data_IF_485958170354
#
_entry.id   IF_485958170354
#
_cell.length_a   1.000
_cell.length_b   1.000
_cell.length_c   1.000
_cell.angle_alpha   90.00
_cell.angle_beta   90.00
_cell.angle_gamma   90.00
#
_symmetry.space_group_name_H-M   'P 1'
#
loop_
_entity.id
_entity.type
_entity.pdbx_description
1 polymer ?
#
# COMPACT_ATOMS: atom_id res chain seq x y z
N UNK A 1 8.45 -12.60 13.60
CA UNK A 1 8.52 -10.81 13.33
C UNK A 1 7.91 -10.03 14.19
N UNK A 2 8.77 -8.31 14.06
CA UNK A 2 7.52 -7.52 15.10
C UNK A 2 6.94 -6.73 13.80
N UNK A 3 5.54 -6.55 14.32
CA UNK A 3 4.74 -5.30 13.79
C UNK A 3 4.23 -4.45 14.82
N UNK A 4 3.82 -3.80 14.41
CA UNK A 4 2.94 -2.44 15.04
C UNK A 4 1.28 -2.34 14.73
N UNK A 5 0.40 -2.83 16.11
CA UNK A 5 -1.00 -3.65 16.11
C UNK A 5 -1.49 -2.36 17.01
N UNK A 6 -2.60 -1.62 16.28
CA UNK A 6 -3.96 -0.94 17.04
C UNK A 6 -4.45 -2.26 17.70
N UNK A 7 -4.71 -2.39 18.87
CA UNK A 7 -5.29 -3.07 19.57
C UNK A 7 -6.41 -2.53 19.84
N UNK A 8 -6.42 -1.21 20.31
CA UNK A 8 -8.22 -0.43 19.83
C UNK A 8 -7.81 0.78 20.05
N UNK A 9 -9.17 1.69 19.83
CA UNK A 9 -8.73 3.20 19.42
C UNK A 9 -7.60 3.79 20.54
N UNK A 10 -6.87 4.33 20.14
CA UNK A 10 -5.97 5.27 20.40
C UNK A 10 -4.62 4.24 21.14
N UNK A 11 -4.57 3.13 20.83
CA UNK A 11 -3.76 2.03 21.70
C UNK A 11 -2.87 1.32 20.20
N UNK A 12 -1.57 1.67 20.10
CA UNK A 12 -1.18 0.94 19.16
C UNK A 12 0.36 0.74 20.36
N UNK A 13 0.37 -1.00 19.74
CA UNK A 13 1.57 -1.54 20.39
C UNK A 13 2.14 -2.60 19.33
N UNK A 14 3.49 -2.59 20.25
CA UNK A 14 4.76 -3.49 19.02
C UNK A 14 4.23 -4.90 19.35
N UNK A 15 4.16 -5.58 18.64
CA UNK A 15 3.71 -7.34 18.97
C UNK A 15 5.02 -8.24 18.65
N UNK A 16 5.03 -8.92 18.60
CA UNK A 16 6.11 -9.76 18.42
C UNK A 16 5.22 -11.28 18.31
N UNK A 17 5.09 -11.24 16.58
CA UNK A 17 4.11 -12.36 16.25
C UNK A 17 4.77 -13.85 15.57
N UNK A 18 4.43 -15.00 15.45
CA UNK A 18 5.01 -15.89 14.42
C UNK A 18 3.92 -15.99 12.83
N UNK A 19 4.25 -15.07 11.55
CA UNK A 19 3.60 -15.40 10.77
C UNK A 19 3.43 -16.30 9.79
N UNK A 20 3.27 -17.08 8.83
CA UNK A 20 3.45 -17.82 7.97
C UNK A 20 4.13 -16.82 6.51
N UNK A 21 5.53 -17.05 6.34
CA UNK A 21 5.92 -16.37 5.31
C UNK A 21 6.10 -17.45 3.93
N UNK A 22 5.38 -18.46 3.95
CA UNK A 22 5.76 -19.22 2.69
C UNK A 22 4.79 -18.22 1.55
N UNK A 23 5.64 -18.26 0.62
CA UNK A 23 5.12 -17.62 -0.83
C UNK A 23 4.25 -18.45 -1.74
N UNK A 24 3.36 -18.16 -2.39
CA UNK A 24 2.67 -18.33 -3.44
C UNK A 24 3.45 -18.30 -4.74
N UNK A 25 3.13 -18.85 -5.88
CA UNK A 25 4.37 -18.64 -7.12
C UNK A 25 4.06 -17.41 -7.81
N UNK A 26 3.93 -16.73 -7.54
CA UNK A 26 3.48 -15.49 -7.85
C UNK A 26 3.50 -13.90 -6.38
N UNK A 27 3.64 -14.55 -5.41
CA UNK A 27 3.71 -13.79 -4.69
C UNK A 27 5.77 -13.36 -4.44
N UNK A 28 5.91 -11.78 -3.73
CA UNK A 28 6.91 -11.49 -3.15
C UNK A 28 6.74 -11.13 -1.76
N UNK A 29 7.87 -12.04 -1.34
CA UNK A 29 8.09 -11.29 -0.01
C UNK A 29 9.28 -9.63 0.32
N UNK A 30 8.70 -8.57 0.88
CA UNK A 30 9.25 -7.74 0.78
C UNK A 30 9.72 -7.47 2.51
N UNK A 31 11.19 -7.09 2.53
CA UNK A 31 11.38 -6.39 3.52
C UNK A 31 11.22 -4.79 3.87
N UNK A 32 10.29 -4.71 5.08
CA UNK A 32 9.56 -2.96 4.68
C UNK A 32 10.77 -2.30 5.06
N UNK A 33 11.63 -1.00 4.89
CA UNK A 33 12.05 -0.21 5.27
C UNK A 33 11.24 0.62 5.57
N UNK A 34 10.24 1.36 4.81
CA UNK A 34 10.12 3.00 5.25
C UNK A 34 8.58 2.41 5.26
N UNK A 35 7.38 3.09 5.62
CA UNK A 35 5.90 3.47 5.63
C UNK A 35 5.60 4.51 6.31
N UNK A 36 5.11 5.06 5.32
CA UNK A 36 4.54 6.55 5.46
C UNK A 36 2.99 6.64 6.32
N UNK A 37 1.97 7.68 7.10
CA UNK A 37 1.81 7.38 7.57
C UNK A 37 0.34 7.87 6.51
N UNK A 38 -0.79 7.46 6.28
CA UNK A 38 -2.09 7.80 5.44
C UNK A 38 -3.23 8.69 6.23
N UNK A 39 -3.95 9.37 6.15
CA UNK A 39 -5.28 10.07 6.90
C UNK A 39 -5.68 9.50 7.03
N UNK A 40 -6.09 7.81 6.17
CA UNK A 40 -7.18 6.90 7.13
C UNK A 40 -6.47 6.24 7.90
N UNK A 41 -5.45 6.13 8.07
CA UNK A 41 -4.40 5.45 9.30
C UNK A 41 -4.64 6.15 10.59
N UNK A 42 -4.90 7.59 10.37
CA UNK A 42 -4.92 8.51 11.57
C UNK A 42 -6.17 8.37 11.86
N UNK A 43 -7.41 8.08 11.02
CA UNK A 43 -8.85 8.08 11.41
C UNK A 43 -8.99 6.70 12.35
N UNK A 44 -8.52 5.91 11.72
CA UNK A 44 -8.48 4.14 12.06
C UNK A 44 -7.92 4.13 13.59
N UNK A 45 -6.84 4.60 13.58
CA UNK A 45 -6.06 5.13 14.99
C UNK A 45 -7.30 6.24 16.20
N UNK A 46 -7.84 6.87 15.32
CA UNK A 46 -8.64 7.78 16.46
C UNK A 46 -10.25 7.27 16.62
N UNK A 47 -10.76 6.66 15.88
CA UNK A 47 -11.85 6.59 15.47
C UNK A 47 -12.49 5.06 16.65
N UNK A 48 -13.71 5.72 17.48
CA UNK A 48 -14.44 4.86 18.48
C UNK A 48 -15.04 3.51 17.72
N UNK A 49 -15.68 3.40 16.26
CA UNK A 49 -16.03 2.40 15.85
C UNK A 49 -15.25 2.41 14.25
N UNK A 50 -14.83 1.49 14.00
CA UNK A 50 -13.90 1.04 13.05
C UNK A 50 -15.65 1.11 11.90
N UNK A 51 -14.93 0.98 10.31
CA UNK A 51 -15.82 0.65 9.26
C UNK A 51 -16.19 -0.68 9.80
N UNK A 52 -17.30 -1.46 8.97
CA UNK A 52 -18.00 -2.62 9.34
C UNK A 52 -16.74 -3.79 8.88
N UNK A 53 -16.10 -3.45 8.05
CA UNK A 53 -15.02 -4.11 7.51
C UNK A 53 -13.39 -4.84 8.02
N UNK A 54 -13.88 -3.81 9.42
CA UNK A 54 -12.27 -3.24 10.06
C UNK A 54 -13.17 -3.71 11.68
N UNK A 55 -11.71 -4.50 12.24
CA UNK A 55 -11.55 -5.04 13.48
C UNK A 55 -10.30 -5.22 14.03
N UNK A 56 -10.89 -4.70 15.54
CA UNK A 56 -9.41 -4.60 16.32
C UNK A 56 -8.80 -6.13 16.88
N UNK A 57 -7.77 -6.70 16.61
CA UNK A 57 -6.60 -6.10 16.38
C UNK A 57 -6.41 -5.81 15.27
N UNK A 58 -5.83 -4.43 14.70
CA UNK A 58 -5.24 -4.22 13.28
C UNK A 58 -4.19 -3.96 13.30
N UNK A 59 -3.16 -4.37 11.92
CA UNK A 59 -2.03 -3.73 11.65
C UNK A 59 -2.31 -2.64 10.28
N UNK A 60 -2.22 -1.59 10.45
CA UNK A 60 -2.44 -0.38 9.73
C UNK A 60 -0.84 -0.25 8.55
N UNK A 61 -1.23 0.97 7.77
CA UNK A 61 -0.35 1.10 6.98
C UNK A 61 -0.55 0.05 5.54
N UNK A 62 -0.58 0.99 4.69
CA UNK A 62 -0.69 0.84 3.23
C UNK A 62 0.56 1.78 2.13
N UNK A 63 1.05 2.60 2.55
CA UNK A 63 2.32 3.66 1.71
C UNK A 63 3.25 3.32 2.17
N UNK A 64 4.30 2.11 1.01
CA UNK A 64 5.62 1.05 1.94
C UNK A 64 6.65 1.20 0.64
N UNK A 65 7.40 0.93 1.09
CA UNK A 65 9.06 0.79 0.10
C UNK A 65 9.68 -0.60 0.91
N UNK A 66 10.45 -0.90 -0.02
CA UNK A 66 11.23 -2.15 0.88
C UNK A 66 12.43 -2.63 -0.10
N UNK A 67 12.86 -3.78 0.72
CA UNK A 67 13.53 -4.89 -0.24
C UNK A 67 12.88 -6.13 -0.45
N UNK A 68 13.13 -6.51 -1.62
CA UNK A 68 12.23 -8.09 -1.86
C UNK A 68 13.94 -9.00 -1.17
N UNK A 69 13.04 -9.95 -0.59
CA UNK A 69 13.57 -10.98 -0.19
C UNK A 69 14.15 -12.19 -0.30
N UNK A 70 12.68 -12.45 -0.57
CA UNK A 70 12.44 -13.44 -1.45
C UNK A 70 11.48 -13.59 -2.66
N UNK A 71 11.40 -14.50 -3.60
CA UNK A 71 10.27 -14.55 -4.53
C UNK A 71 9.99 -15.77 -4.60
N UNK A 72 8.03 -16.10 -5.09
CA UNK A 72 7.77 -17.44 -5.64
C UNK A 72 8.29 -17.62 -6.67
N UNK A 73 7.91 -18.90 -7.39
CA UNK A 73 8.39 -19.14 -8.39
C UNK A 73 7.79 -18.92 -10.14
N UNK A 74 7.01 -18.34 -10.07
CA UNK A 74 6.19 -17.79 -10.92
C UNK A 74 6.60 -16.14 -11.46
N UNK A 75 7.78 -15.60 -9.78
CA UNK A 75 7.81 -14.09 -9.96
C UNK A 75 9.18 -14.02 -11.26
N UNK A 76 9.12 -12.97 -12.02
CA UNK A 76 9.63 -12.48 -13.26
C UNK A 76 9.86 -11.28 -13.28
N UNK A 77 9.21 -10.20 -12.78
CA UNK A 77 9.75 -8.77 -12.75
C UNK A 77 10.30 -8.53 -11.58
N UNK A 78 10.72 -8.90 -10.67
CA UNK A 78 11.68 -8.63 -9.81
C UNK A 78 12.31 -9.76 -9.15
N UNK A 79 13.92 -9.63 -8.38
CA UNK A 79 14.74 -10.40 -8.14
C UNK A 79 14.94 -9.98 -6.45
N UNK A 80 15.30 -10.84 -5.35
CA UNK A 80 16.22 -11.02 -4.48
C UNK A 80 17.22 -9.94 -4.47
N UNK A 81 17.00 -8.87 -3.42
CA UNK A 81 17.76 -7.67 -3.22
C UNK A 81 16.95 -6.22 -4.05
N UNK A 82 16.12 -6.17 -4.97
CA UNK A 82 15.65 -5.28 -5.38
C UNK A 82 15.14 -4.48 -4.69
N UNK A 83 15.10 -3.03 -4.96
CA UNK A 83 14.29 -1.75 -4.33
C UNK A 83 13.21 -1.74 -4.92
N UNK A 84 12.48 -1.87 -3.92
CA UNK A 84 10.39 -1.98 -4.58
C UNK A 84 9.47 -0.72 -3.65
N UNK A 85 8.74 -0.44 -4.42
CA UNK A 85 7.82 0.40 -3.84
C UNK A 85 6.33 -1.06 -4.16
N UNK A 86 5.31 -0.70 -3.05
CA UNK A 86 4.61 -1.93 -3.22
C UNK A 86 2.82 -0.93 -3.52
N UNK A 87 2.38 -1.23 -4.40
CA UNK A 87 1.16 -0.68 -4.32
C UNK A 87 0.17 -1.36 -3.86
N UNK A 88 -0.87 -0.72 -2.64
CA UNK A 88 -1.25 -1.47 -1.64
C UNK A 88 -2.24 -2.82 -2.59
N UNK A 89 -3.14 -2.33 -3.11
CA UNK A 89 -4.01 -2.80 -3.98
C UNK A 89 -3.59 -4.04 -4.85
N UNK A 90 -4.51 -4.90 -4.58
CA UNK A 90 -4.44 -6.31 -5.71
C UNK A 90 -5.68 -6.83 -6.20
N UNK A 91 -5.77 -6.94 -7.60
CA UNK A 91 -6.48 -7.70 -8.10
C UNK A 91 -6.56 -8.61 -8.95
N UNK A 92 -8.03 -9.45 -9.02
CA UNK A 92 -7.84 -10.83 -9.90
C UNK A 92 -6.93 -11.00 -11.45
N UNK A 93 -6.99 -9.38 -12.01
CA UNK A 93 -6.63 -9.79 -13.64
C UNK A 93 -7.42 -10.85 -14.47
N UNK A 94 -9.06 -11.15 -14.14
CA UNK A 94 -9.80 -11.87 -14.57
C UNK A 94 -11.00 -11.35 -14.72
N UNK A 95 -11.44 -11.03 -13.80
CA UNK A 95 -13.31 -10.43 -14.03
C UNK A 95 -13.15 -9.64 -14.95
N UNK A 96 -14.71 -9.07 -14.87
CA UNK A 96 -15.08 -8.48 -16.52
C UNK A 96 -14.11 -6.88 -15.89
N UNK A 97 -14.38 -6.15 -14.89
CA UNK A 97 -13.51 -5.17 -14.49
C UNK A 97 -12.17 -5.41 -14.81
N UNK A 98 -11.38 -5.98 -14.90
CA UNK A 98 -9.90 -6.04 -14.76
C UNK A 98 -9.93 -6.48 -16.21
N UNK A 99 -10.69 -6.91 -16.76
CA UNK A 99 -10.75 -6.95 -18.81
C UNK A 99 -10.81 -5.83 -18.91
N UNK A 100 -11.97 -5.08 -18.63
CA UNK A 100 -11.76 -3.56 -19.13
C UNK A 100 -10.95 -2.42 -18.69
N UNK A 101 -9.97 -2.70 -17.76
CA UNK A 101 -9.03 -2.14 -17.04
C UNK A 101 -9.34 -1.20 -16.01
N UNK A 102 -10.76 -1.53 -15.75
CA UNK A 102 -11.52 -1.00 -13.98
C UNK A 102 -11.08 -1.59 -13.05
N UNK A 103 -9.66 -1.59 -12.60
CA UNK A 103 -9.21 -2.49 -11.17
C UNK A 103 -9.59 -2.48 -10.09
N UNK A 104 -10.08 -0.85 -9.81
CA UNK A 104 -10.77 -0.34 -8.53
C UNK A 104 -11.98 -1.31 -8.46
N UNK A 105 -12.10 -1.37 -9.28
CA UNK A 105 -14.13 -2.47 -9.38
C UNK A 105 -13.75 -3.84 -9.62
N UNK A 106 -12.54 -4.71 -9.19
CA UNK A 106 -12.16 -6.15 -8.96
C UNK A 106 -13.26 -6.30 -8.09
N UNK A 107 -13.84 -7.99 -8.43
CA UNK A 107 -14.44 -8.39 -7.46
C UNK A 107 -13.69 -9.09 -6.33
N UNK A 108 -12.77 -9.47 -6.89
CA UNK A 108 -11.34 -9.77 -5.18
C UNK A 108 -10.74 -8.48 -5.18
N UNK A 109 -11.27 -7.78 -5.01
CA UNK A 109 -10.18 -6.42 -5.13
C UNK A 109 -9.37 -6.85 -3.34
N UNK A 110 -8.33 -6.87 -3.00
CA UNK A 110 -7.65 -6.77 -1.61
C UNK A 110 -6.95 -5.14 -1.41
N UNK A 111 -7.20 -4.77 -0.58
CA UNK A 111 -6.53 -3.41 -0.28
C UNK A 111 -5.56 -3.74 1.17
N UNK A 112 -4.19 -3.05 1.27
CA UNK A 112 -3.69 -3.39 2.31
C UNK A 112 -4.36 -2.63 3.94
N UNK A 113 -4.33 -2.90 5.05
CA UNK A 113 -4.87 -2.56 6.28
C UNK A 113 -6.75 -2.18 6.10
N UNK A 114 -7.31 -2.87 5.04
CA UNK A 114 -8.80 -3.44 5.19
C UNK A 114 -8.96 -4.57 4.94
N UNK A 115 -10.89 -5.18 5.33
CA UNK A 115 -11.18 -5.82 4.93
C UNK A 115 -10.46 -7.60 5.27
N UNK A 116 -9.98 -7.26 6.93
CA UNK A 116 -8.68 -8.73 7.19
C UNK A 116 -7.61 -8.66 6.65
N UNK A 117 -6.83 -8.02 5.29
CA UNK A 117 -6.25 -7.59 5.00
C UNK A 117 -5.13 -7.10 5.82
N UNK A 118 -3.87 -7.42 6.70
CA UNK A 118 -3.13 -6.93 7.55
C UNK A 118 -2.09 -5.76 6.71
N UNK A 119 -2.33 -4.83 7.11
CA UNK A 119 -1.22 -3.47 6.81
C UNK A 119 0.04 -3.64 6.60
N UNK A 120 1.18 -3.00 6.42
CA UNK A 120 2.27 -2.58 6.23
C UNK A 120 3.27 -2.28 7.41
N UNK A 121 2.77 -1.71 8.49
CA UNK A 121 3.01 -1.54 9.88
C UNK A 121 3.91 -2.82 10.28
N UNK A 122 4.68 -3.77 9.52
CA UNK A 122 5.45 -5.16 10.25
C UNK A 122 6.78 -5.55 9.53
N UNK A 123 7.48 -5.92 9.78
CA UNK A 123 8.87 -6.10 9.43
C UNK A 123 8.56 -6.51 7.68
N UNK A 124 7.76 -7.60 7.61
CA UNK A 124 7.99 -8.63 6.34
C UNK A 124 6.23 -8.68 5.48
N UNK A 125 5.89 -8.31 4.29
CA UNK A 125 5.31 -8.04 3.82
C UNK A 125 4.96 -9.24 2.31
N UNK A 126 3.98 -9.97 2.45
CA UNK A 126 3.98 -10.54 1.01
C UNK A 126 2.78 -10.13 0.22
N UNK A 127 3.19 -9.71 -0.87
CA UNK A 127 2.15 -9.12 -1.94
C UNK A 127 2.20 -9.72 -3.36
N UNK A 128 1.63 -9.97 -4.05
CA UNK A 128 1.63 -10.40 -5.10
C UNK A 128 2.76 -9.37 -6.16
N UNK A 129 3.65 -10.15 -7.13
CA UNK A 129 4.32 -9.32 -8.65
C UNK A 129 3.80 -8.28 -9.16
N UNK A 130 2.13 -8.43 -9.36
CA UNK A 130 1.54 -7.37 -9.90
C UNK A 130 1.62 -6.24 -9.79
N UNK A 131 1.63 -6.32 -8.20
CA UNK A 131 1.80 -4.49 -7.15
C UNK A 131 2.77 -4.11 -6.75
N UNK A 132 4.29 -4.76 -8.10
CA UNK A 132 5.68 -4.40 -7.16
C UNK A 132 6.44 -3.81 -8.18
N UNK A 133 6.81 -2.34 -7.64
CA UNK A 133 7.68 -1.53 -8.62
C UNK A 133 9.01 -2.05 -8.48
N UNK A 134 9.77 -2.27 -8.90
CA UNK A 134 11.31 -1.49 -8.93
C UNK A 134 11.46 -0.17 -8.65
N UNK A 135 12.53 0.21 -7.81
CA UNK A 135 12.82 1.86 -7.54
C UNK A 135 14.20 2.04 -8.59
N UNK A 136 14.16 2.82 -9.02
CA UNK A 136 15.57 3.66 -9.46
C UNK A 136 16.51 3.77 -8.38
N UNK A 137 17.76 3.36 -8.79
CA UNK A 137 19.25 3.23 -7.96
C UNK A 137 19.16 4.84 -6.93
N UNK A 138 19.04 5.31 -7.46
CA UNK A 138 18.68 7.66 -6.76
C UNK A 138 17.94 7.67 -6.20
N UNK A 139 16.50 6.77 -6.21
CA UNK A 139 15.51 7.16 -5.34
C UNK A 139 15.51 7.06 -3.60
N UNK A 140 15.02 7.26 -2.83
CA UNK A 140 15.16 6.60 -1.46
C UNK A 140 14.47 5.66 -0.72
N UNK A 141 14.29 5.16 0.25
CA UNK A 141 12.97 4.39 0.28
C UNK A 141 11.94 5.47 0.59
N UNK A 142 11.88 6.67 1.40
CA UNK A 142 10.91 7.66 1.46
C UNK A 142 10.06 8.07 0.43
N UNK A 143 11.65 8.10 -0.40
CA UNK A 143 10.47 8.66 -1.71
C UNK A 143 9.80 7.63 -2.52
N UNK A 144 10.32 6.50 -2.01
CA UNK A 144 9.08 4.95 -2.90
C UNK A 144 8.19 5.09 -2.22
N UNK A 145 8.66 5.19 -0.74
CA UNK A 145 6.84 5.43 0.08
C UNK A 145 5.49 6.16 -0.21
N UNK A 146 6.43 7.57 -0.63
CA UNK A 146 5.35 8.17 -1.14
C UNK A 146 4.96 7.71 -2.71
N UNK A 147 5.20 6.80 -3.24
CA UNK A 147 4.95 6.91 -4.80
C UNK A 147 3.34 6.47 -4.50
N UNK A 148 3.07 5.68 -3.11
CA UNK A 148 1.00 5.33 -2.87
C UNK A 148 0.62 6.81 -3.46
N UNK A 149 0.42 7.68 -2.44
CA UNK A 149 0.21 8.58 -1.86
C UNK A 149 -0.28 10.04 -3.33
N UNK A 150 1.62 9.55 -4.01
CA UNK A 150 1.64 10.25 -5.47
C UNK A 150 0.45 9.91 -6.61
N UNK A 151 0.72 8.87 -6.64
CA UNK A 151 -0.24 8.10 -7.77
C UNK A 151 -1.80 8.75 -7.37
N UNK A 152 -2.25 8.84 -6.04
CA UNK A 152 -3.80 9.42 -5.95
C UNK A 152 -4.14 10.55 -6.57
N UNK A 153 -2.50 11.46 -5.91
CA UNK A 153 -2.77 12.89 -6.58
C UNK A 153 -2.53 13.05 -7.97
N UNK A 154 -1.60 12.63 -8.85
CA UNK A 154 -1.77 12.32 -9.97
C UNK A 154 -3.14 11.98 -10.84
N UNK A 155 -3.66 10.71 -10.16
CA UNK A 155 -4.52 10.39 -10.67
C UNK A 155 -6.04 11.31 -10.68
N UNK A 156 -6.19 11.80 -9.47
CA UNK A 156 -6.93 13.23 -9.53
C UNK A 156 -6.25 14.37 -11.05
N UNK A 157 -5.44 15.20 -10.85
CA UNK A 157 -5.35 15.61 -12.07
C UNK A 157 -5.45 15.29 -13.59
N UNK A 158 -4.99 13.76 -13.79
CA UNK A 158 -5.48 13.53 -14.84
C UNK A 158 -7.15 13.01 -15.34
N UNK A 159 -7.32 13.25 -14.26
CA UNK A 159 -9.38 13.49 -14.64
C UNK A 159 -9.75 14.44 -14.61
N UNK A 160 -8.97 16.03 -14.63
CA UNK A 160 -9.42 17.26 -14.74
C UNK A 160 -8.91 17.33 -16.34
N UNK A 161 -9.70 18.40 -16.88
CA UNK A 161 -9.57 18.86 -18.12
C UNK A 161 -8.81 19.72 -18.48
N UNK A 162 -7.37 20.24 -17.52
CA UNK A 162 -6.21 20.77 -17.16
C UNK A 162 -5.58 21.27 -18.86
N UNK A 163 -5.25 21.97 -18.98
CA UNK A 163 -4.61 23.18 -20.25
C UNK A 163 -3.70 24.19 -19.63
N UNK A 164 -2.84 24.83 -20.03
CA UNK A 164 -1.89 25.78 -20.18
C UNK A 164 -2.39 27.02 -19.27
N UNK A 165 -3.32 27.61 -19.94
CA UNK A 165 -3.92 28.33 -18.93
C UNK A 165 -4.92 28.09 -17.94
N UNK A 166 -4.96 26.75 -17.86
CA UNK A 166 -5.77 27.01 -16.44
C UNK A 166 -5.65 27.49 -14.94
N UNK A 167 -6.50 27.51 -14.05
CA UNK A 167 -5.86 28.29 -12.78
C UNK A 167 -6.76 26.86 -11.85
N UNK A 168 -5.47 26.62 -11.11
CA UNK A 168 -5.60 25.95 -9.70
C UNK A 168 -5.86 26.32 -8.62
N UNK A 169 -7.09 25.76 -8.14
CA UNK A 169 -6.87 26.03 -6.70
C UNK A 169 -6.88 24.61 -5.87
N UNK A 170 -6.22 24.31 -4.95
CA UNK A 170 -5.94 23.25 -4.22
C UNK A 170 -6.59 23.65 -2.22
N UNK A 171 -7.45 23.12 -1.90
CA UNK A 171 -8.09 23.45 -0.74
C UNK A 171 -7.17 22.39 0.17
N UNK A 172 -6.10 22.38 0.92
CA UNK A 172 -5.62 21.91 1.80
C UNK A 172 -4.54 21.72 1.55
N UNK A 173 -3.29 21.87 2.50
CA UNK A 173 -1.87 21.87 2.38
C UNK A 173 -1.56 20.33 3.65
N UNK A 174 -2.31 19.25 3.17
CA UNK A 174 -2.14 18.11 3.16
C UNK A 174 -0.88 17.07 2.59
N UNK A 175 -0.63 16.02 2.86
CA UNK A 175 0.41 15.38 2.08
C UNK A 175 -0.30 15.20 0.33
N UNK A 176 -1.33 14.94 0.50
CA UNK A 176 -2.10 15.05 -1.03
C UNK A 176 -2.37 16.41 -2.15
N UNK A 177 -2.78 17.33 -0.98
CA UNK A 177 -2.63 18.60 -1.35
C UNK A 177 -1.09 19.34 -1.78
N UNK A 178 -0.18 18.76 -1.18
CA UNK A 178 1.19 18.87 -1.44
C UNK A 178 1.84 18.29 -2.82
N UNK A 179 1.23 17.25 -2.69
CA UNK A 179 2.11 16.46 -3.83
C UNK A 179 1.50 16.48 -5.33
N UNK A 180 0.01 17.45 -5.14
CA UNK A 180 -0.73 18.08 -6.42
C UNK A 180 0.25 19.05 -6.82
#
# INVERSE_FOLDING_TARGET
MKQAVLKQQGVLAIADVQEDLTLQADEVLVEVKVVTICGSDLSYFQAETLPHDLQYPLVLGHEMAGIVKETGTAVSSVQKGDRVAVEPQSYCGHCEACQRGDYNFCESLQFMASKGISGALKQYVKWPQSSIYKLEDSMSFEEGALLEPLSVAYSAIEKLDFHKESRLVILGAGSIGLLM
#
